data_IF_825491276369
#
_entry.id   IF_825491276369
#
_cell.length_a   1.000
_cell.length_b   1.000
_cell.length_c   1.000
_cell.angle_alpha   90.00
_cell.angle_beta   90.00
_cell.angle_gamma   90.00
#
_symmetry.space_group_name_H-M   'P 1'
#
loop_
_entity.id
_entity.type
_entity.pdbx_description
1 polymer ?
#
# COMPACT_ATOMS: atom_id res chain seq x y z
N UNK A 1 18.84 21.40 5.08
CA UNK A 1 17.65 20.42 4.52
C UNK A 1 16.60 21.12 5.46
N UNK A 2 15.11 21.02 4.71
CA UNK A 2 13.67 21.11 5.52
C UNK A 2 13.63 20.19 5.40
N UNK A 3 13.23 19.48 6.68
CA UNK A 3 12.79 18.21 7.58
C UNK A 3 11.55 18.21 7.05
N UNK A 4 11.19 17.27 6.19
CA UNK A 4 10.02 16.58 5.36
C UNK A 4 8.98 16.81 7.13
N UNK A 5 8.18 17.29 7.37
CA UNK A 5 7.64 17.78 8.73
C UNK A 5 7.47 16.30 9.69
N UNK A 6 7.35 15.57 10.36
CA UNK A 6 6.98 14.35 11.01
C UNK A 6 5.84 14.31 11.78
N UNK A 7 5.20 13.42 11.11
CA UNK A 7 3.68 12.93 11.77
C UNK A 7 3.69 11.70 13.23
N UNK A 8 2.68 11.69 13.75
CA UNK A 8 2.63 9.83 13.98
C UNK A 8 1.70 9.59 12.58
N UNK A 9 2.67 8.34 12.64
CA UNK A 9 1.70 7.15 11.34
C UNK A 9 0.14 6.94 11.45
N UNK A 10 -0.16 6.91 13.20
CA UNK A 10 -0.91 6.81 13.72
C UNK A 10 -1.05 6.87 15.76
N UNK A 11 -2.23 7.29 15.91
CA UNK A 11 -2.32 7.84 17.17
C UNK A 11 -1.50 6.99 18.36
N UNK A 12 -0.52 7.76 18.82
CA UNK A 12 0.41 6.59 19.49
C UNK A 12 1.54 5.92 19.12
N UNK A 13 1.11 5.81 17.63
CA UNK A 13 2.25 5.29 16.79
C UNK A 13 3.73 5.98 16.71
N UNK A 14 4.51 5.21 15.91
CA UNK A 14 6.39 5.95 15.44
C UNK A 14 5.70 7.41 14.57
N UNK A 15 6.86 8.02 14.87
CA UNK A 15 6.31 9.67 14.36
C UNK A 15 7.56 9.40 13.00
N UNK A 16 7.22 9.27 11.64
CA UNK A 16 7.54 9.29 10.35
C UNK A 16 7.63 10.49 9.68
N UNK A 17 7.80 10.67 9.10
CA UNK A 17 7.98 12.05 7.59
C UNK A 17 6.94 11.50 7.07
N UNK A 18 6.45 12.53 6.10
CA UNK A 18 5.38 13.05 5.26
C UNK A 18 5.46 11.51 4.46
N UNK A 19 6.48 11.38 3.51
CA UNK A 19 6.72 11.04 2.66
C UNK A 19 7.69 9.29 2.90
N UNK A 20 6.88 8.72 2.32
CA UNK A 20 7.12 6.83 2.90
C UNK A 20 7.51 6.51 1.45
N UNK A 21 8.49 5.32 1.53
CA UNK A 21 9.27 4.56 -0.24
C UNK A 21 8.03 3.10 -0.02
N UNK A 22 7.34 2.96 -1.39
CA UNK A 22 6.75 1.88 -1.74
C UNK A 22 7.54 1.05 -2.12
N UNK A 23 7.94 -0.36 -2.19
CA UNK A 23 8.75 -1.25 -2.48
C UNK A 23 8.52 -2.16 -3.31
N UNK A 24 7.57 -1.96 -4.14
CA UNK A 24 7.15 -3.10 -5.29
C UNK A 24 7.97 -2.79 -6.90
N UNK A 25 8.13 -1.86 -6.99
CA UNK A 25 9.41 -1.51 -8.00
C UNK A 25 10.31 -2.24 -7.74
N UNK A 26 10.90 -2.50 -6.37
CA UNK A 26 12.54 -3.18 -5.58
C UNK A 26 12.01 -4.43 -5.73
N UNK A 27 11.13 -5.02 -6.29
CA UNK A 27 11.28 -6.17 -6.24
C UNK A 27 10.04 -7.20 -7.45
N UNK A 28 9.26 -6.29 -8.35
CA UNK A 28 8.93 -6.59 -9.56
C UNK A 28 9.47 -5.80 -10.54
N UNK A 29 9.32 -6.24 -11.89
CA UNK A 29 9.27 -5.21 -13.02
C UNK A 29 7.51 -4.59 -12.82
N UNK A 30 7.52 -3.09 -12.37
CA UNK A 30 6.47 -2.41 -11.80
C UNK A 30 6.79 -0.91 -12.07
N UNK A 31 5.88 -0.54 -13.18
CA UNK A 31 5.72 1.10 -13.39
C UNK A 31 5.34 1.45 -14.56
N UNK A 32 5.29 2.53 -15.66
CA UNK A 32 5.38 3.24 -16.72
C UNK A 32 6.07 2.95 -17.74
N UNK A 33 6.50 2.77 -18.80
CA UNK A 33 7.97 3.04 -19.60
C UNK A 33 8.73 1.96 -19.67
N UNK A 34 9.75 1.86 -20.15
CA UNK A 34 10.84 1.23 -20.51
C UNK A 34 11.20 0.79 -19.71
N UNK A 35 11.96 1.53 -18.53
CA UNK A 35 12.21 1.55 -17.67
C UNK A 35 11.35 1.08 -16.40
N UNK A 36 10.28 0.56 -17.00
CA UNK A 36 9.36 -0.54 -15.65
C UNK A 36 10.20 -2.13 -15.57
N UNK A 37 11.11 -2.17 -15.30
CA UNK A 37 12.13 -3.43 -15.65
C UNK A 37 12.28 -3.66 -14.26
N UNK A 38 12.91 -4.75 -13.22
CA UNK A 38 12.98 -5.42 -12.51
C UNK A 38 14.77 -4.76 -12.02
N UNK A 39 14.58 -4.24 -11.82
CA UNK A 39 15.87 -3.30 -11.02
C UNK A 39 17.43 -4.77 -10.20
N UNK A 40 18.76 -4.42 -10.52
CA UNK A 40 19.63 -5.59 -10.05
C UNK A 40 19.42 -5.17 -8.58
N UNK A 41 19.84 -6.47 -7.76
CA UNK A 41 19.88 -6.09 -6.30
C UNK A 41 20.42 -5.81 -5.93
N UNK A 42 21.60 -5.16 -5.94
CA UNK A 42 22.44 -4.00 -5.70
C UNK A 42 21.91 -2.55 -5.67
N UNK A 43 21.35 -2.36 -7.13
CA UNK A 43 20.86 -0.86 -6.95
C UNK A 43 19.31 -1.06 -5.91
N UNK A 44 18.83 -1.95 -6.07
CA UNK A 44 17.40 -2.02 -5.26
C UNK A 44 17.93 -1.63 -3.48
N UNK A 45 18.90 -2.79 -3.32
CA UNK A 45 19.40 -2.50 -1.78
C UNK A 45 20.01 -1.23 -1.77
N UNK A 46 21.09 -0.61 -2.79
CA UNK A 46 21.45 1.04 -2.33
C UNK A 46 20.47 1.92 -2.30
N UNK A 47 19.50 1.62 -2.98
CA UNK A 47 18.29 2.79 -3.45
C UNK A 47 17.48 2.81 -1.97
N UNK A 48 17.29 1.76 -1.03
CA UNK A 48 16.49 1.91 0.07
C UNK A 48 17.65 2.22 1.05
N UNK A 49 18.88 2.23 0.52
CA UNK A 49 19.64 3.14 1.75
C UNK A 49 19.64 4.17 1.45
N UNK A 50 20.05 4.85 0.58
CA UNK A 50 19.86 6.28 0.19
C UNK A 50 18.62 6.48 0.44
N UNK A 51 17.24 6.22 0.50
CA UNK A 51 16.19 6.47 0.53
C UNK A 51 16.10 6.94 2.40
N UNK A 52 16.87 5.97 3.03
CA UNK A 52 16.82 5.55 4.80
C UNK A 52 18.05 6.90 5.00
N UNK A 53 18.94 6.96 4.35
CA UNK A 53 19.67 8.04 4.46
C UNK A 53 19.97 10.01 3.74
N UNK A 54 18.62 9.81 3.31
CA UNK A 54 17.72 10.69 2.83
C UNK A 54 16.99 11.36 3.84
N UNK A 55 16.60 10.95 4.72
CA UNK A 55 15.34 10.67 5.73
C UNK A 55 13.97 10.24 5.33
N UNK A 56 13.69 9.19 4.58
CA UNK A 56 12.80 8.38 4.98
C UNK A 56 12.94 7.51 5.72
N UNK A 57 11.44 7.31 6.61
CA UNK A 57 11.50 6.76 8.15
C UNK A 57 10.82 5.88 7.64
N UNK A 58 9.58 5.70 6.62
CA UNK A 58 8.33 4.48 6.50
C UNK A 58 8.59 3.78 4.83
N UNK A 59 8.36 2.58 5.70
CA UNK A 59 8.57 1.92 3.82
C UNK A 59 7.74 1.11 4.14
N UNK A 60 6.78 0.37 3.01
CA UNK A 60 5.62 -0.14 2.77
C UNK A 60 6.18 -1.43 1.37
N UNK A 61 6.32 -2.61 1.35
CA UNK A 61 6.63 -3.73 1.31
C UNK A 61 5.47 -4.44 1.28
N UNK A 62 5.66 -5.57 0.45
CA UNK A 62 4.73 -6.82 0.94
C UNK A 62 5.35 -8.09 0.40
N UNK A 63 5.02 -9.67 0.65
CA UNK A 63 5.46 -10.93 0.18
C UNK A 63 5.10 -10.71 -1.52
N UNK A 64 3.71 -10.20 -1.94
CA UNK A 64 3.55 -10.30 -3.09
C UNK A 64 4.30 -9.41 -3.80
N UNK A 65 5.52 -8.92 -3.31
CA UNK A 65 6.30 -7.63 -4.03
C UNK A 65 7.50 -8.41 -4.96
N UNK A 66 7.02 -9.82 -5.20
CA UNK A 66 8.44 -10.56 -5.48
C UNK A 66 9.60 -10.36 -4.32
N UNK A 67 10.65 -10.11 -4.42
CA UNK A 67 11.89 -10.08 -3.95
C UNK A 67 11.84 -8.64 -2.61
N UNK A 68 11.05 -7.64 -2.94
CA UNK A 68 10.69 -6.67 -2.18
C UNK A 68 10.83 -7.39 -0.89
N UNK A 69 10.61 -7.95 -0.07
CA UNK A 69 10.44 -8.40 1.53
C UNK A 69 12.06 -8.62 1.70
N UNK A 70 12.75 -9.42 0.71
CA UNK A 70 14.42 -10.00 1.04
C UNK A 70 15.40 -8.65 0.92
N UNK A 71 14.82 -7.75 -0.02
CA UNK A 71 15.63 -6.84 -0.47
C UNK A 71 15.63 -5.50 0.50
N UNK A 72 14.33 -5.50 0.96
CA UNK A 72 14.39 -4.47 2.35
C UNK A 72 15.21 -5.24 3.54
N UNK A 73 14.56 -6.45 3.85
CA UNK A 73 15.56 -6.63 4.93
C UNK A 73 17.40 -6.80 5.04
N UNK A 74 17.91 -7.02 3.95
CA UNK A 74 19.25 -6.69 3.22
C UNK A 74 19.40 -5.53 3.45
N UNK A 75 18.63 -4.36 3.34
CA UNK A 75 19.10 -2.99 3.32
C UNK A 75 18.79 -2.28 4.19
N UNK A 76 17.74 -2.85 5.28
CA UNK A 76 17.17 -2.03 6.51
C UNK A 76 16.39 -2.99 7.34
N UNK A 77 17.43 -4.10 7.89
CA UNK A 77 17.26 -5.14 8.70
C UNK A 77 17.13 -4.12 10.35
N UNK A 78 17.17 -5.11 11.47
CA UNK A 78 16.45 -4.48 12.56
C UNK A 78 16.82 -3.38 13.50
N UNK A 79 18.30 -3.06 13.22
CA UNK A 79 19.34 -1.63 13.73
C UNK A 79 18.93 -0.88 12.50
N UNK A 80 18.14 -0.21 11.51
CA UNK A 80 18.08 0.36 10.85
C UNK A 80 17.04 1.67 11.14
N UNK A 81 16.58 1.39 12.23
CA UNK A 81 15.57 2.59 12.64
C UNK A 81 14.69 2.71 11.43
N UNK A 82 14.58 2.05 10.53
CA UNK A 82 13.37 2.09 10.01
C UNK A 82 12.17 1.95 10.16
N UNK A 83 10.45 2.58 9.92
CA UNK A 83 9.12 1.70 10.02
C UNK A 83 8.73 0.90 8.72
N UNK A 84 8.72 -0.13 8.92
CA UNK A 84 8.57 -1.02 8.36
C UNK A 84 6.77 -1.81 8.09
N UNK A 85 6.02 -1.34 7.43
CA UNK A 85 4.80 -1.89 7.09
C UNK A 85 4.87 -2.98 5.97
N UNK A 86 4.72 -4.23 6.56
CA UNK A 86 4.59 -5.26 5.00
C UNK A 86 3.14 -6.03 5.01
N UNK A 87 2.56 -7.16 4.40
CA UNK A 87 1.14 -7.25 4.25
C UNK A 87 1.23 -8.63 4.45
N UNK A 88 -0.23 -9.14 4.42
CA UNK A 88 -0.39 -10.35 4.50
C UNK A 88 -1.96 -10.82 3.55
N UNK A 89 -1.46 -11.87 2.51
CA UNK A 89 -2.55 -11.71 1.42
C UNK A 89 -3.20 -13.46 1.94
N UNK A 90 -4.30 -12.98 2.16
CA UNK A 90 -5.29 -13.72 2.78
C UNK A 90 -5.60 -14.50 1.77
N UNK A 91 -5.41 -16.20 1.27
CA UNK A 91 -6.28 -17.18 0.08
C UNK A 91 -7.83 -17.06 0.49
N UNK A 92 -8.22 -16.99 -0.56
CA UNK A 92 -9.98 -16.84 -1.11
C UNK A 92 -10.57 -18.31 -0.08
N UNK A 93 -10.01 -19.13 -0.28
CA UNK A 93 -11.10 -20.47 0.12
C UNK A 93 -10.37 -21.31 1.56
N UNK A 94 -9.28 -20.51 2.18
CA UNK A 94 -8.65 -20.75 3.48
C UNK A 94 -9.42 -21.27 4.61
N UNK A 95 -9.49 -22.65 4.82
CA UNK A 95 -10.94 -22.60 6.36
C UNK A 95 -10.08 -22.06 7.62
N UNK A 96 -11.39 -21.80 8.18
CA UNK A 96 -11.29 -21.73 9.80
C UNK A 96 -9.94 -22.20 10.82
N UNK A 97 -10.13 -23.51 10.22
CA UNK A 97 -9.04 -24.35 10.88
C UNK A 97 -7.43 -24.08 10.08
N UNK A 98 -7.30 -23.78 9.56
CA UNK A 98 -6.38 -23.77 8.58
C UNK A 98 -6.02 -22.04 8.62
N UNK A 99 -6.72 -21.10 8.45
CA UNK A 99 -6.05 -19.59 8.98
C UNK A 99 -5.32 -19.28 10.04
N UNK A 100 -5.52 -19.91 11.33
CA UNK A 100 -4.68 -19.24 12.12
C UNK A 100 -3.21 -20.02 12.03
N UNK A 101 -2.85 -20.87 11.58
CA UNK A 101 -1.34 -21.37 11.07
C UNK A 101 -1.28 -20.54 9.89
N UNK A 102 -1.84 -20.39 9.04
CA UNK A 102 -1.20 -19.13 7.61
C UNK A 102 -0.62 -17.98 8.48
N UNK A 103 -1.43 -17.41 9.03
CA UNK A 103 -1.41 -16.00 9.64
C UNK A 103 -0.07 -16.12 10.09
N UNK A 104 0.31 -17.15 11.48
CA UNK A 104 1.41 -17.13 11.74
C UNK A 104 2.62 -17.33 10.68
N UNK A 105 2.34 -18.30 10.07
CA UNK A 105 3.49 -19.16 8.94
C UNK A 105 3.90 -17.70 8.16
N UNK A 106 2.86 -17.08 7.59
CA UNK A 106 2.94 -15.84 6.95
C UNK A 106 3.95 -14.76 7.74
N UNK A 107 3.80 -14.14 9.16
CA UNK A 107 4.61 -13.26 9.51
C UNK A 107 5.33 -14.11 10.18
N UNK A 108 6.08 -15.46 10.18
CA UNK A 108 7.46 -15.64 10.59
C UNK A 108 7.93 -15.52 9.47
N UNK A 109 7.43 -16.02 8.56
CA UNK A 109 8.38 -15.49 7.03
C UNK A 109 8.61 -14.28 6.46
N UNK A 110 7.77 -13.42 6.75
CA UNK A 110 8.08 -11.99 6.47
C UNK A 110 9.04 -11.38 7.38
N UNK A 111 9.17 -11.55 8.76
CA UNK A 111 10.20 -11.76 9.70
C UNK A 111 11.83 -12.18 9.72
N UNK A 112 11.22 -13.51 8.89
CA UNK A 112 12.89 -13.91 8.44
C UNK A 112 13.40 -13.28 7.01
N UNK A 113 12.40 -12.72 6.05
CA UNK A 113 12.87 -12.45 4.82
C UNK A 113 13.09 -10.85 5.50
N UNK A 114 12.72 -9.64 6.32
CA UNK A 114 13.19 -8.85 6.74
C UNK A 114 13.93 -8.50 7.40
N UNK A 115 14.16 -9.44 8.29
CA UNK A 115 15.33 -10.04 8.93
C UNK A 115 14.86 -9.24 10.43
N UNK A 116 14.11 -8.98 11.03
CA UNK A 116 13.28 -8.50 11.65
C UNK A 116 13.40 -9.01 13.23
N UNK A 117 13.00 -8.87 13.96
CA UNK A 117 12.76 -10.00 15.32
C UNK A 117 11.08 -9.33 15.50
N UNK A 118 10.81 -8.36 15.27
CA UNK A 118 9.05 -7.99 15.20
C UNK A 118 9.10 -7.24 13.96
N UNK A 119 7.46 -7.05 13.32
CA UNK A 119 7.15 -6.95 12.35
C UNK A 119 6.12 -4.96 12.98
N UNK A 120 6.98 -3.84 12.41
CA UNK A 120 6.33 -2.48 13.15
C UNK A 120 4.89 -2.47 12.57
N UNK A 121 4.49 -3.06 11.46
CA UNK A 121 3.18 -3.16 10.94
C UNK A 121 2.92 -4.05 10.35
N UNK A 122 1.71 -4.96 10.40
CA UNK A 122 1.04 -5.86 9.27
C UNK A 122 -0.39 -5.21 8.78
N UNK A 123 0.41 -5.24 7.66
CA UNK A 123 -1.38 -5.11 6.60
C UNK A 123 -2.15 -6.33 6.20
N UNK A 124 -3.57 -6.63 6.22
CA UNK A 124 -3.93 -7.37 5.75
C UNK A 124 -4.15 -6.65 4.05
N UNK A 125 -3.45 -7.68 2.83
CA UNK A 125 -3.63 -6.98 1.30
C UNK A 125 -4.96 -7.14 1.08
N UNK A 126 -5.50 -5.89 0.46
CA UNK A 126 -7.10 -6.13 -0.10
C UNK A 126 -8.14 -6.39 0.68
N UNK A 127 -8.18 -5.90 1.75
CA UNK A 127 -8.74 -6.18 3.21
C UNK A 127 -10.34 -5.71 2.67
N UNK A 128 -11.43 -6.33 2.78
CA UNK A 128 -12.44 -6.36 2.18
C UNK A 128 -13.31 -6.03 3.72
N UNK A 129 -15.09 -5.34 3.92
CA UNK A 129 -15.73 -5.38 5.18
C UNK A 129 -16.15 -6.77 5.65
N UNK A 130 -15.87 -7.92 5.09
CA UNK A 130 -15.94 -9.08 5.22
C UNK A 130 -15.10 -9.58 5.92
N UNK A 131 -13.87 -9.26 5.60
CA UNK A 131 -12.55 -9.74 6.43
C UNK A 131 -12.30 -9.38 7.65
N UNK A 132 -13.51 -7.92 7.90
CA UNK A 132 -13.27 -7.24 9.34
C UNK A 132 -14.61 -7.74 10.22
N UNK A 133 -15.42 -9.01 9.49
CA UNK A 133 -16.61 -9.21 10.33
C UNK A 133 -16.29 -10.49 10.86
N UNK A 134 -14.93 -11.29 10.34
CA UNK A 134 -14.36 -12.57 10.61
C UNK A 134 -13.44 -12.63 11.92
N UNK A 135 -14.50 -13.69 12.63
CA UNK A 135 -13.89 -13.55 14.27
C UNK A 135 -12.47 -14.48 14.38
N UNK A 136 -12.60 -14.88 13.54
CA UNK A 136 -11.30 -16.20 13.43
C UNK A 136 -10.06 -15.65 12.72
N UNK A 137 -9.96 -14.64 11.76
CA UNK A 137 -9.12 -13.96 11.42
C UNK A 137 -8.72 -12.73 12.26
N UNK A 138 -9.46 -12.46 12.96
CA UNK A 138 -9.12 -11.21 13.83
C UNK A 138 -8.46 -11.57 14.98
N UNK A 139 -8.66 -13.02 15.12
CA UNK A 139 -8.28 -13.69 16.56
C UNK A 139 -7.05 -13.69 16.17
N UNK A 140 -6.60 -13.82 14.63
CA UNK A 140 -5.37 -14.72 14.49
C UNK A 140 -4.80 -13.76 14.25
N UNK A 141 -4.92 -12.70 13.71
CA UNK A 141 -4.25 -11.49 13.76
C UNK A 141 -3.92 -10.83 15.05
N UNK A 142 -4.58 -10.99 16.28
CA UNK A 142 -4.41 -9.92 17.61
C UNK A 142 -3.36 -11.28 18.30
N UNK A 143 -3.56 -12.07 17.97
CA UNK A 143 -2.71 -13.50 18.50
C UNK A 143 -0.90 -12.93 18.19
N UNK A 144 -0.56 -12.56 17.13
CA UNK A 144 0.42 -12.38 16.37
C UNK A 144 1.18 -10.81 17.01
N UNK A 145 0.28 -10.14 17.73
CA UNK A 145 0.29 -8.75 18.47
C UNK A 145 0.38 -9.14 20.09
N UNK A 146 -0.61 -10.05 20.42
CA UNK A 146 -0.46 -10.53 21.80
C UNK A 146 0.96 -11.38 21.97
N UNK A 147 1.84 -12.14 21.44
CA UNK A 147 2.59 -12.62 21.25
C UNK A 147 4.30 -11.72 20.50
N UNK A 148 4.06 -10.48 20.41
CA UNK A 148 5.21 -9.30 20.62
C UNK A 148 5.60 -9.55 19.29
N UNK A 149 5.13 -10.52 18.00
CA UNK A 149 5.30 -10.24 16.59
C UNK A 149 5.47 -9.19 15.58
N UNK A 150 4.10 -8.94 16.06
CA UNK A 150 3.31 -7.43 15.18
C UNK A 150 3.12 -6.30 16.27
N UNK A 151 4.01 -5.03 15.81
CA UNK A 151 3.54 -4.21 16.67
C UNK A 151 2.15 -3.51 16.77
N UNK A 152 1.47 -3.07 15.29
CA UNK A 152 -0.04 -2.73 14.80
C UNK A 152 -0.40 -3.43 13.83
N UNK A 153 -1.46 -3.34 13.96
CA UNK A 153 -2.16 -3.91 12.13
C UNK A 153 -2.84 -2.90 11.77
N UNK A 154 -2.76 -3.09 10.43
CA UNK A 154 -3.85 -2.58 9.26
C UNK A 154 -4.36 -3.26 8.34
N UNK A 155 -4.83 -2.66 7.94
CA UNK A 155 -5.36 -3.25 6.08
C UNK A 155 -4.91 -1.88 4.90
N UNK A 156 -4.57 -2.67 3.64
CA UNK A 156 -5.04 -2.12 2.82
C UNK A 156 -6.06 -2.36 1.94
N UNK A 157 -6.63 -1.47 0.79
CA UNK A 157 -8.22 -1.61 0.39
C UNK A 157 -8.61 -0.70 -0.64
N UNK A 158 -9.11 -1.22 -1.44
CA UNK A 158 -9.55 -0.30 -2.90
C UNK A 158 -10.66 0.57 -2.94
N UNK A 159 -11.87 0.59 -2.00
CA UNK A 159 -12.89 1.22 -1.58
C UNK A 159 -13.06 2.03 -0.25
N UNK A 160 -13.71 2.58 -0.71
CA UNK A 160 -14.55 4.10 1.03
C UNK A 160 -15.71 2.75 1.64
N UNK A 161 -16.25 1.80 1.48
CA UNK A 161 -16.79 1.04 2.41
C UNK A 161 -15.55 0.29 3.24
N UNK A 162 -14.87 -0.56 2.14
CA UNK A 162 -13.79 -1.27 3.33
C UNK A 162 -12.98 -0.31 4.16
N UNK A 163 -12.90 0.89 3.32
CA UNK A 163 -11.46 1.60 4.56
C UNK A 163 -12.18 2.10 5.63
N UNK A 164 -13.78 2.23 5.94
CA UNK A 164 -14.51 2.65 6.88
C UNK A 164 -14.56 1.30 7.79
N UNK A 165 -14.82 0.12 7.14
CA UNK A 165 -14.85 -1.28 7.62
C UNK A 165 -14.17 -1.45 9.06
N UNK A 166 -12.56 -0.79 7.86
CA UNK A 166 -11.29 -0.99 8.58
C UNK A 166 -11.36 0.15 9.74
N UNK A 167 -11.68 1.41 9.67
CA UNK A 167 -11.49 2.32 10.38
C UNK A 167 -12.52 2.13 11.90
N UNK A 168 -13.30 1.31 11.73
CA UNK A 168 -14.30 1.12 12.86
C UNK A 168 -14.16 -0.31 13.51
N UNK A 169 -13.03 -1.16 12.96
CA UNK A 169 -12.73 -2.35 13.57
C UNK A 169 -11.57 -2.34 14.98
N UNK A 170 -11.79 -2.56 16.23
CA UNK A 170 -10.85 -2.61 17.32
C UNK A 170 -9.76 -3.35 16.76
N UNK A 171 -8.25 -2.40 17.36
CA UNK A 171 -6.68 -2.99 17.19
C UNK A 171 -6.42 -2.57 15.89
N UNK A 172 -7.30 -2.05 14.96
CA UNK A 172 -6.49 -1.84 13.19
C UNK A 172 -6.26 -0.09 13.44
N UNK A 173 -4.95 -0.13 13.20
CA UNK A 173 -4.48 1.44 13.60
C UNK A 173 -4.10 1.87 12.05
N UNK A 174 -4.14 1.76 11.20
CA UNK A 174 -3.85 2.18 9.88
C UNK A 174 -4.81 1.78 8.64
N UNK A 175 -5.18 2.21 8.05
CA UNK A 175 -5.25 1.95 6.53
C UNK A 175 -4.86 2.82 5.34
N UNK A 176 -4.44 1.79 4.43
CA UNK A 176 -4.01 2.19 3.49
C UNK A 176 -5.36 2.56 2.10
N UNK A 177 -4.90 3.62 1.33
CA UNK A 177 -5.90 3.82 0.36
C UNK A 177 -5.42 4.24 -0.70
N UNK A 178 -6.38 3.86 -2.19
CA UNK A 178 -5.57 4.35 -3.53
C UNK A 178 -6.24 5.74 -3.12
N UNK A 179 -5.71 7.20 -3.46
CA UNK A 179 -6.13 8.42 -3.64
C UNK A 179 -5.12 9.17 -4.53
N UNK A 180 -5.34 10.41 -5.17
CA UNK A 180 -4.71 10.75 -6.27
C UNK A 180 -5.86 11.95 -6.96
N UNK A 181 -5.09 13.02 -7.49
CA UNK A 181 -5.76 13.89 -7.99
C UNK A 181 -7.11 13.29 -9.24
N UNK A 182 -7.16 11.98 -9.44
CA UNK A 182 -7.65 11.50 -9.96
C UNK A 182 -8.62 10.96 -9.58
N UNK A 183 -8.58 10.09 -8.57
CA UNK A 183 -9.02 9.08 -7.30
C UNK A 183 -9.15 9.48 -6.53
N UNK A 184 -10.50 9.87 -6.27
CA UNK A 184 -10.42 10.77 -4.92
C UNK A 184 -11.89 10.39 -4.14
N UNK A 185 -11.84 8.97 -4.26
CA UNK A 185 -13.53 7.94 -3.86
C UNK A 185 -13.43 7.99 -2.64
N UNK A 186 -12.02 7.60 -1.83
CA UNK A 186 -11.84 8.11 -0.39
C UNK A 186 -11.93 8.90 0.24
N UNK A 187 -12.19 10.55 -0.61
CA UNK A 187 -11.96 11.72 0.09
C UNK A 187 -12.77 11.22 1.39
N UNK A 188 -13.92 11.02 1.71
CA UNK A 188 -14.63 11.10 2.75
C UNK A 188 -14.38 10.54 3.82
N UNK A 189 -13.46 9.55 3.80
CA UNK A 189 -12.55 8.80 4.76
C UNK A 189 -11.86 9.37 5.57
N UNK A 190 -11.21 10.48 5.36
CA UNK A 190 -10.43 11.55 6.04
C UNK A 190 -10.46 11.91 7.45
N UNK A 191 -11.82 12.43 7.42
CA UNK A 191 -12.12 13.04 9.08
C UNK A 191 -12.71 11.80 9.47
N UNK A 192 -13.03 10.39 8.67
CA UNK A 192 -13.01 9.34 10.44
C UNK A 192 -12.45 8.70 10.34
N UNK A 193 -11.16 8.94 9.82
CA UNK A 193 -9.94 8.01 10.38
C UNK A 193 -9.57 9.13 11.61
N UNK A 194 -8.98 10.18 11.02
CA UNK A 194 -8.30 11.49 11.89
C UNK A 194 -9.26 11.17 13.54
N UNK A 195 -10.66 11.47 13.56
CA UNK A 195 -11.42 10.96 14.30
C UNK A 195 -11.30 10.04 15.21
N UNK A 196 -11.15 8.48 14.59
CA UNK A 196 -10.81 7.77 15.15
C UNK A 196 -9.61 7.21 15.44
N UNK A 197 -8.70 8.52 15.27
CA UNK A 197 -6.70 8.23 15.56
C UNK A 197 -6.10 7.10 14.03
N UNK A 198 -6.77 6.30 13.60
CA UNK A 198 -6.18 5.72 12.52
C UNK A 198 -5.68 6.24 11.63
N UNK A 199 -4.47 5.99 11.38
CA UNK A 199 -3.34 6.74 10.32
C UNK A 199 -3.51 5.91 8.76
N UNK A 200 -3.33 7.67 8.04
CA UNK A 200 -4.13 7.11 6.39
C UNK A 200 -2.71 7.17 6.06
N UNK A 201 -2.43 5.92 5.05
CA UNK A 201 -1.31 5.40 4.24
C UNK A 201 -1.95 5.95 2.72
N UNK A 202 -1.46 6.99 1.79
CA UNK A 202 -1.71 6.95 0.22
C UNK A 202 -1.01 6.06 -0.37
N UNK A 203 -1.65 5.40 -1.06
CA UNK A 203 -0.70 4.82 -2.42
C UNK A 203 -1.50 5.33 -3.69
N UNK A 204 -0.49 5.26 -4.32
CA UNK A 204 -1.14 5.23 -6.06
C UNK A 204 -1.76 6.88 -6.26
N UNK A 205 -0.72 7.65 -5.37
CA UNK A 205 -0.59 9.31 -5.62
C UNK A 205 -0.09 9.73 -7.06
N UNK A 206 0.63 8.91 -7.59
CA UNK A 206 0.97 9.87 -8.78
C UNK A 206 0.54 8.51 -10.12
N UNK A 207 -0.34 6.98 -9.94
CA UNK A 207 -0.61 6.06 -10.57
C UNK A 207 0.40 5.77 -11.25
N UNK A 208 1.21 5.12 -10.25
CA UNK A 208 2.60 4.37 -11.22
C UNK A 208 3.22 4.97 -12.10
N UNK A 209 3.46 6.32 -11.82
CA UNK A 209 3.85 7.51 -12.99
C UNK A 209 3.13 8.01 -14.00
N UNK A 210 1.85 7.92 -14.02
CA UNK A 210 1.08 8.40 -15.37
C UNK A 210 0.75 10.02 -14.81
N UNK A 211 0.61 10.05 -13.53
CA UNK A 211 0.89 11.72 -13.33
C UNK A 211 2.19 12.12 -13.38
N UNK A 212 2.80 11.98 -14.10
CA UNK A 212 4.13 12.54 -14.18
C UNK A 212 4.86 12.72 -15.41
N UNK A 213 5.59 13.13 -15.96
CA UNK A 213 6.40 12.84 -17.67
C UNK A 213 6.59 11.53 -18.12
N UNK A 214 5.92 10.42 -17.11
CA UNK A 214 5.78 9.14 -17.64
C UNK A 214 4.57 8.79 -18.42
N UNK A 215 3.67 9.76 -18.20
CA UNK A 215 2.64 9.95 -19.04
C UNK A 215 2.66 9.38 -20.75
N UNK A 216 3.36 9.86 -21.04
CA UNK A 216 4.04 9.49 -22.72
C UNK A 216 4.54 7.98 -22.97
N UNK A 217 5.05 7.35 -22.04
CA UNK A 217 4.49 6.03 -22.19
C UNK A 217 3.55 5.00 -21.92
N UNK A 218 2.08 5.73 -21.56
CA UNK A 218 0.88 4.76 -21.38
C UNK A 218 0.49 5.09 -22.95
N UNK A 219 0.52 3.48 -23.20
CA UNK A 219 0.06 2.86 -24.63
C UNK A 219 -1.45 3.06 -24.57
N UNK A 220 -2.09 3.26 -25.87
CA UNK A 220 -3.69 2.81 -26.40
C UNK A 220 -3.34 1.50 -26.68
N UNK A 221 -4.44 0.40 -26.15
CA UNK A 221 -6.10 0.83 -26.73
C UNK A 221 -7.00 0.96 -25.61
N UNK A 222 -7.74 2.29 -25.82
CA UNK A 222 -9.03 2.54 -25.51
C UNK A 222 -10.02 1.92 -25.55
N UNK A 223 -10.85 1.12 -24.29
CA UNK A 223 -12.36 0.81 -25.09
C UNK A 223 -13.29 2.04 -25.59
N UNK A 224 -13.82 1.60 -27.06
CA UNK A 224 -14.10 2.39 -27.45
C UNK A 224 -15.96 2.61 -27.46
N UNK A 225 -16.10 2.00 -25.87
CA UNK A 225 -17.36 2.43 -25.14
C UNK A 225 -17.19 2.99 -23.84
N UNK A 226 -17.34 4.34 -23.68
CA UNK A 226 -17.84 4.52 -22.60
C UNK A 226 -18.34 4.32 -21.61
N UNK A 227 -17.98 3.33 -20.97
CA UNK A 227 -18.91 3.06 -19.38
C UNK A 227 -19.12 4.12 -18.59
N UNK A 228 -20.16 4.98 -18.45
CA UNK A 228 -20.64 6.74 -17.88
C UNK A 228 -20.19 5.63 -16.66
N UNK A 229 -18.74 6.05 -15.72
CA UNK A 229 -19.26 6.11 -14.69
C UNK A 229 -19.86 7.68 -14.62
N UNK A 230 -20.91 8.16 -13.74
CA UNK A 230 -21.48 9.01 -13.88
C UNK A 230 -20.69 10.24 -13.63
N UNK A 231 -20.16 10.25 -12.43
CA UNK A 231 -19.06 11.07 -11.96
C UNK A 231 -18.15 11.95 -12.77
N UNK A 232 -17.45 10.76 -13.84
CA UNK A 232 -16.37 11.42 -14.46
C UNK A 232 -16.38 11.91 -16.05
N UNK A 233 -17.80 11.56 -16.39
CA UNK A 233 -18.40 12.76 -17.82
C UNK A 233 -18.50 13.80 -17.76
N UNK A 234 -18.54 14.28 -16.38
CA UNK A 234 -18.29 15.88 -16.37
C UNK A 234 -17.05 16.37 -16.13
N UNK A 235 -16.18 15.59 -15.61
CA UNK A 235 -14.89 16.37 -16.05
C UNK A 235 -13.86 16.28 -16.93
N UNK A 236 -14.80 15.37 -18.32
CA UNK A 236 -13.95 14.80 -19.13
C UNK A 236 -14.07 16.27 -20.35
N UNK A 237 -14.82 16.99 -20.00
CA UNK A 237 -15.62 18.45 -20.87
C UNK A 237 -14.35 19.20 -20.93
N UNK A 238 -13.53 19.55 -19.43
CA UNK A 238 -12.53 20.31 -19.47
C UNK A 238 -11.22 20.12 -19.69
N UNK A 239 -11.18 19.06 -19.64
CA UNK A 239 -9.40 18.33 -20.18
C UNK A 239 -9.66 17.64 -21.92
N UNK A 240 -8.69 18.43 -22.87
CA UNK A 240 -8.42 18.12 -24.05
C UNK A 240 -7.83 16.67 -24.34
N UNK A 241 -8.18 16.17 -25.53
CA UNK A 241 -8.21 14.66 -25.64
C UNK A 241 -7.02 14.41 -25.58
N UNK A 242 -5.93 14.99 -26.50
CA UNK A 242 -4.65 15.11 -26.01
C UNK A 242 -3.77 15.29 -25.39
N UNK A 243 -4.19 16.07 -23.88
CA UNK A 243 -3.61 16.43 -22.30
C UNK A 243 -2.86 15.46 -21.87
N UNK A 244 -2.20 15.65 -20.99
CA UNK A 244 -1.63 14.77 -19.85
C UNK A 244 -2.94 14.45 -19.25
N UNK A 245 -3.40 15.12 -18.93
CA UNK A 245 -4.58 14.65 -17.65
C UNK A 245 -5.61 13.87 -18.12
N UNK A 246 -5.94 13.99 -20.15
CA UNK A 246 -6.79 12.65 -20.21
C UNK A 246 -5.82 11.08 -20.43
N UNK A 247 -4.49 11.24 -20.82
CA UNK A 247 -4.26 10.00 -20.71
C UNK A 247 -4.03 9.76 -19.23
N UNK A 248 -3.96 10.02 -18.03
CA UNK A 248 -3.78 9.61 -16.83
C UNK A 248 -5.06 9.32 -16.62
N UNK A 249 -6.18 10.20 -17.14
CA UNK A 249 -7.24 9.52 -16.47
C UNK A 249 -7.74 8.08 -17.30
N UNK A 250 -7.56 7.62 -18.58
CA UNK A 250 -7.67 6.82 -19.25
C UNK A 250 -6.66 5.52 -18.68
N UNK A 251 -5.55 5.51 -18.19
CA UNK A 251 -4.65 4.57 -17.49
C UNK A 251 -5.15 4.17 -15.97
N UNK A 252 -6.20 5.31 -15.15
CA UNK A 252 -7.13 4.65 -14.40
C UNK A 252 -8.41 4.22 -14.61
N UNK A 253 -8.95 4.62 -15.31
CA UNK A 253 -10.05 3.60 -15.79
C UNK A 253 -10.07 2.10 -16.19
N UNK A 254 -8.74 1.79 -17.32
CA UNK A 254 -8.49 0.46 -18.09
C UNK A 254 -8.20 -0.85 -16.66
N UNK A 255 -7.46 -0.09 -15.43
CA UNK A 255 -6.77 -0.67 -14.33
C UNK A 255 -8.06 -1.78 -13.49
N UNK A 256 -9.80 -1.14 -14.07
CA UNK A 256 -10.28 -2.05 -12.95
C UNK A 256 -10.50 -3.56 -13.93
N UNK A 257 -10.01 -3.99 -15.09
CA UNK A 257 -10.16 -5.57 -15.72
C UNK A 257 -8.90 -6.01 -14.98
N UNK A 258 -8.07 -5.89 -14.84
CA UNK A 258 -6.66 -6.93 -14.57
C UNK A 258 -6.81 -6.61 -12.65
N UNK A 259 -7.34 -7.40 -12.01
CA UNK A 259 -7.20 -7.49 -10.57
C UNK A 259 -5.64 -7.79 -10.37
N UNK A 260 -5.39 -7.12 -9.50
CA UNK A 260 -3.61 -6.45 -8.72
C UNK A 260 -3.72 -4.90 -8.82
N UNK A 261 -3.82 -4.44 -8.53
CA UNK A 261 -2.75 -3.05 -8.42
C UNK A 261 -2.51 -2.56 -7.06
#
# INVERSE_FOLDING_TARGET
MTAFSALPLYRGGPIVGRLGLGTVALGLAYGVGPDAVLPPEADAVATLRAARSGGVDFFDTAPAYGDAERRTGLALGEDSGAVIATKILLPKDISAFELPAFVQTSVATSLSRLKRGKLDMLKIHNATAADMQNPVLLAALRAEVDAGRVAALGASVYGPEDAAAVIATPGFTSVQIAFSVLDQRCRAIFAQADAAGVGLVVRSALLKGALSFRARFCRPPWPRSPRRSTGFARRQAVIGKNCLPWRCAMFCQSGHRSQSC
#
